data_IF_183470752452
#
_entry.id   IF_183470752452
#
_cell.length_a   1.000
_cell.length_b   1.000
_cell.length_c   1.000
_cell.angle_alpha   90.00
_cell.angle_beta   90.00
_cell.angle_gamma   90.00
#
_symmetry.space_group_name_H-M   'P 1'
#
loop_
_entity.id
_entity.type
_entity.pdbx_description
1 polymer ?
#
# COMPACT_ATOMS: atom_id res chain seq x y z
N UNK A 1 -8.56 0.73 -61.46
CA UNK A 1 -8.68 -0.89 -61.33
C UNK A 1 -6.90 -0.62 -60.51
N UNK A 2 -6.54 -0.26 -59.24
CA UNK A 2 -7.59 -1.38 -58.19
C UNK A 2 -6.14 -1.66 -56.75
N UNK A 3 -6.76 -0.58 -55.90
CA UNK A 3 -5.79 -0.49 -54.78
C UNK A 3 -6.18 -2.24 -53.71
N UNK A 4 -4.79 -2.66 -52.93
CA UNK A 4 -5.20 -3.40 -52.00
C UNK A 4 -4.76 -2.63 -50.67
N UNK A 5 -5.28 -2.32 -49.53
CA UNK A 5 -4.88 -1.73 -48.47
C UNK A 5 -5.00 -3.04 -47.72
N UNK A 6 -3.61 -2.84 -46.58
CA UNK A 6 -4.08 -3.58 -45.48
C UNK A 6 -3.24 -4.34 -45.18
N UNK A 7 -2.12 -4.15 -43.98
CA UNK A 7 -2.08 -4.30 -42.86
C UNK A 7 -1.50 -3.33 -41.59
N UNK A 8 -2.01 -2.23 -41.25
CA UNK A 8 -1.58 -1.48 -40.10
C UNK A 8 -2.10 -2.24 -38.93
N UNK A 9 -1.25 -2.59 -37.98
CA UNK A 9 -1.09 -2.63 -36.50
C UNK A 9 0.03 -3.81 -35.87
N UNK A 10 0.37 -3.27 -35.31
CA UNK A 10 1.81 -4.13 -34.48
C UNK A 10 1.22 -3.72 -33.22
N UNK A 11 0.22 -4.61 -32.68
CA UNK A 11 -0.09 -4.71 -31.15
C UNK A 11 0.98 -5.26 -30.62
N UNK A 12 2.51 -5.57 -30.40
CA UNK A 12 3.32 -6.26 -29.94
C UNK A 12 3.27 -5.76 -28.09
N UNK A 13 2.47 -6.49 -27.62
CA UNK A 13 2.97 -6.61 -26.10
C UNK A 13 4.56 -6.09 -25.78
N UNK A 14 4.95 -5.55 -25.32
CA UNK A 14 6.36 -5.46 -24.87
C UNK A 14 6.60 -6.15 -23.68
N UNK A 15 7.48 -7.40 -24.12
CA UNK A 15 7.45 -8.20 -23.20
C UNK A 15 8.54 -7.83 -21.85
N UNK A 16 9.32 -6.59 -21.60
CA UNK A 16 10.17 -6.07 -20.93
C UNK A 16 9.14 -5.51 -20.08
N UNK A 17 7.76 -5.14 -20.09
CA UNK A 17 6.64 -4.92 -19.42
C UNK A 17 6.10 -5.77 -18.15
N UNK A 18 6.35 -7.19 -18.52
CA UNK A 18 5.54 -8.29 -18.19
C UNK A 18 7.24 -8.90 -17.03
N UNK A 19 8.30 -8.21 -17.51
CA UNK A 19 9.52 -8.80 -16.50
C UNK A 19 9.20 -8.37 -15.21
N UNK A 20 9.33 -8.97 -14.00
CA UNK A 20 9.39 -8.68 -12.52
C UNK A 20 10.52 -8.27 -12.22
N UNK A 21 10.70 -6.76 -11.31
CA UNK A 21 11.92 -6.78 -10.63
C UNK A 21 12.39 -7.39 -9.60
N UNK A 22 13.52 -7.80 -9.58
CA UNK A 22 14.27 -8.76 -8.58
C UNK A 22 13.96 -7.97 -7.09
N UNK A 23 13.39 -7.02 -6.62
CA UNK A 23 13.20 -6.46 -5.74
C UNK A 23 12.55 -6.42 -5.07
N UNK A 24 11.49 -5.98 -5.65
CA UNK A 24 9.69 -5.83 -5.30
C UNK A 24 8.64 -6.87 -5.78
N UNK A 25 9.67 -7.38 -7.24
CA UNK A 25 8.44 -8.70 -7.56
C UNK A 25 7.13 -7.92 -8.70
N UNK A 26 7.48 -6.71 -8.70
CA UNK A 26 6.28 -6.26 -9.50
C UNK A 26 7.34 -5.92 -10.89
N UNK A 27 5.94 -6.14 -11.87
CA UNK A 27 6.19 -6.14 -13.46
C UNK A 27 6.23 -4.25 -13.27
N UNK A 28 6.83 -3.76 -14.45
CA UNK A 28 6.18 -2.36 -14.70
C UNK A 28 4.69 -2.20 -14.97
N UNK A 29 3.93 -3.35 -15.65
CA UNK A 29 2.51 -2.92 -15.54
C UNK A 29 2.15 -3.16 -13.99
N UNK A 30 2.48 -4.16 -13.42
CA UNK A 30 1.80 -3.82 -11.63
C UNK A 30 2.32 -2.10 -11.34
N UNK A 31 3.93 -2.03 -11.01
CA UNK A 31 4.06 -0.51 -10.72
C UNK A 31 2.73 0.39 -11.24
N UNK A 32 2.60 0.59 -12.47
CA UNK A 32 1.55 1.32 -13.18
C UNK A 32 0.64 1.28 -12.60
N UNK A 33 0.03 0.36 -12.35
CA UNK A 33 -1.24 -0.43 -11.78
C UNK A 33 -1.75 0.29 -10.50
N UNK A 34 -0.17 -0.10 -9.73
CA UNK A 34 -0.42 0.39 -8.14
C UNK A 34 -0.45 1.49 -8.17
N UNK A 35 0.22 2.55 -8.53
CA UNK A 35 0.17 3.85 -8.63
C UNK A 35 -1.25 4.87 -9.40
N UNK A 36 -1.47 4.00 -10.25
CA UNK A 36 -2.70 4.68 -10.57
C UNK A 36 -4.17 4.26 -9.67
N UNK A 37 -4.09 3.59 -9.14
CA UNK A 37 -5.02 2.79 -8.21
C UNK A 37 -4.75 3.30 -6.58
N UNK A 38 -3.40 3.68 -6.67
CA UNK A 38 -3.02 5.00 -5.30
C UNK A 38 -3.99 6.38 -5.50
N UNK A 39 -3.14 6.74 -6.44
CA UNK A 39 -4.12 8.30 -7.06
C UNK A 39 -5.91 8.35 -6.74
N UNK A 40 -6.45 7.35 -6.76
CA UNK A 40 -7.79 7.25 -6.55
C UNK A 40 -7.61 7.83 -4.89
N UNK A 41 -7.16 6.84 -4.20
CA UNK A 41 -6.94 7.28 -3.13
C UNK A 41 -6.17 8.17 -2.41
N UNK A 42 -5.32 8.33 -2.74
CA UNK A 42 -4.36 10.06 -2.06
C UNK A 42 -5.01 10.86 -2.35
N UNK A 43 -6.53 11.23 -3.44
CA UNK A 43 -7.33 12.19 -3.60
C UNK A 43 -8.26 12.69 -2.65
N UNK A 44 -8.14 12.18 -1.23
CA UNK A 44 -8.75 12.02 -0.16
C UNK A 44 -8.10 11.69 0.78
N UNK A 45 -6.70 12.16 0.96
CA UNK A 45 -5.44 11.88 1.90
C UNK A 45 -6.33 11.48 3.27
N UNK A 46 -6.71 12.58 4.34
CA UNK A 46 -7.36 12.51 5.40
C UNK A 46 -8.38 12.26 5.48
N UNK A 47 -9.59 11.66 4.62
CA UNK A 47 -10.90 11.37 5.00
C UNK A 47 -10.38 9.60 4.71
N UNK A 48 -9.84 9.13 3.83
CA UNK A 48 -9.54 7.33 3.83
C UNK A 48 -8.68 7.00 5.05
N UNK A 49 -7.19 8.20 5.32
CA UNK A 49 -6.66 8.07 6.15
C UNK A 49 -7.77 7.46 7.68
N UNK A 50 -8.28 8.28 7.74
CA UNK A 50 -9.46 7.59 8.89
C UNK A 50 -10.42 6.69 8.46
N UNK A 51 -10.85 6.00 7.60
CA UNK A 51 -11.40 5.46 7.21
C UNK A 51 -10.65 4.27 7.52
N UNK A 52 -9.47 4.17 6.82
CA UNK A 52 -8.39 2.90 6.92
C UNK A 52 -8.15 2.90 8.57
N UNK A 53 -7.73 3.30 9.10
CA UNK A 53 -7.47 3.40 10.62
C UNK A 53 -8.48 3.12 11.26
N UNK A 54 -9.75 3.65 11.30
CA UNK A 54 -10.50 2.97 11.91
C UNK A 54 -11.17 1.57 11.45
N UNK A 55 -11.38 0.94 10.20
CA UNK A 55 -11.53 -0.13 9.70
C UNK A 55 -10.41 -1.24 10.64
N UNK A 56 -9.11 -0.48 10.99
CA UNK A 56 -7.91 -1.78 11.44
C UNK A 56 -8.33 -1.54 12.78
N UNK A 57 -8.37 -0.65 13.30
CA UNK A 57 -9.25 -1.12 14.88
C UNK A 57 -10.51 -2.00 15.35
N UNK A 58 -11.33 -1.75 14.04
CA UNK A 58 -12.66 -2.41 14.31
C UNK A 58 -12.51 -3.90 14.06
N UNK A 59 -11.38 -4.25 12.98
CA UNK A 59 -11.10 -5.51 12.93
C UNK A 59 -10.09 -6.07 14.30
N UNK A 60 -9.30 -4.98 14.95
CA UNK A 60 -8.13 -5.77 15.44
C UNK A 60 -7.85 -4.73 16.91
N UNK A 61 -8.83 -4.62 17.62
CA UNK A 61 -9.49 -3.27 18.49
C UNK A 61 -8.16 -3.29 19.92
N UNK A 62 -7.52 -4.37 19.79
CA UNK A 62 -6.20 -4.46 20.47
C UNK A 62 -5.36 -3.78 20.42
N UNK A 63 -4.88 -3.13 18.76
CA UNK A 63 -3.75 -2.18 18.29
C UNK A 63 -3.60 -0.83 18.61
N UNK A 64 -5.34 -0.30 19.14
CA UNK A 64 -5.38 0.67 19.72
C UNK A 64 -4.74 1.34 20.91
N UNK A 65 -3.90 0.47 21.67
CA UNK A 65 -3.62 0.25 22.47
C UNK A 65 -1.82 0.86 22.41
N UNK A 66 -1.13 0.87 21.22
CA UNK A 66 0.11 0.98 20.65
C UNK A 66 0.44 2.33 20.56
N UNK A 67 -0.76 3.21 20.74
CA UNK A 67 -0.95 5.05 20.54
C UNK A 67 -1.30 5.95 21.39
N UNK A 68 -0.12 5.69 22.50
CA UNK A 68 -0.64 6.41 23.50
C UNK A 68 -1.22 8.00 23.95
N UNK A 69 -1.40 8.43 22.62
CA UNK A 69 -2.01 9.71 22.51
C UNK A 69 -3.42 9.77 22.29
N UNK A 70 -4.28 8.66 22.38
CA UNK A 70 -5.80 8.16 21.52
C UNK A 70 -5.94 6.94 21.93
N UNK A 71 -5.41 5.97 22.63
CA UNK A 71 -5.42 4.89 23.29
C UNK A 71 -6.62 4.35 23.93
N UNK A 72 -6.78 5.66 24.67
CA UNK A 72 -8.48 5.12 25.72
C UNK A 72 -9.58 6.00 24.96
N UNK A 73 -9.56 6.52 23.75
CA UNK A 73 -10.39 7.11 22.88
C UNK A 73 -11.53 6.30 22.57
N UNK A 74 -12.84 6.35 22.81
CA UNK A 74 -13.87 5.54 21.86
C UNK A 74 -13.19 5.30 20.24
N UNK A 75 -13.73 4.30 19.56
CA UNK A 75 -13.64 3.91 18.54
C UNK A 75 -14.28 4.78 17.79
N UNK A 76 -15.56 4.87 17.90
CA UNK A 76 -16.65 5.87 17.70
C UNK A 76 -16.12 7.49 17.64
N UNK A 77 -15.19 7.55 18.47
CA UNK A 77 -15.39 9.22 18.95
C UNK A 77 -13.75 9.48 18.50
N UNK A 78 -12.83 8.57 17.68
CA UNK A 78 -11.42 8.44 17.05
C UNK A 78 -11.59 9.58 15.74
N UNK A 79 -12.50 9.61 14.63
CA UNK A 79 -12.75 10.39 13.78
C UNK A 79 -11.95 12.10 14.31
N UNK A 80 -12.85 12.38 15.17
CA UNK A 80 -12.93 13.59 16.06
C UNK A 80 -11.89 13.91 16.40
N UNK A 81 -10.88 13.04 16.95
CA UNK A 81 -9.34 13.38 17.56
C UNK A 81 -8.87 13.88 16.95
N UNK A 82 -7.78 14.90 16.69
CA UNK A 82 -6.50 16.03 16.06
C UNK A 82 -5.45 14.77 16.32
N UNK A 83 -5.17 14.33 17.30
CA UNK A 83 -3.72 13.32 17.08
C UNK A 83 -4.00 12.21 16.39
N UNK A 84 -5.24 11.52 16.36
CA UNK A 84 -5.64 10.50 15.60
C UNK A 84 -5.69 10.93 14.49
N UNK A 85 -6.15 11.97 13.54
CA UNK A 85 -6.49 12.51 12.68
C UNK A 85 -4.85 12.73 12.01
N UNK A 86 -4.10 13.42 12.60
CA UNK A 86 -2.63 13.41 12.16
C UNK A 86 -1.76 12.29 11.96
N UNK A 87 -2.23 11.26 13.02
CA UNK A 87 -1.26 9.88 12.44
C UNK A 87 -2.11 9.62 11.53
N UNK A 88 -3.25 9.05 11.03
CA UNK A 88 -3.67 8.89 9.93
C UNK A 88 -3.14 9.83 8.78
N UNK A 89 -3.12 10.85 8.85
CA UNK A 89 -2.54 11.61 7.46
C UNK A 89 -0.94 11.27 7.35
N UNK A 90 -0.22 10.69 8.34
CA UNK A 90 1.31 10.59 8.35
C UNK A 90 1.57 9.11 7.54
N UNK A 91 0.22 8.20 8.08
CA UNK A 91 0.11 6.72 7.70
C UNK A 91 0.17 6.79 6.16
N UNK A 92 -0.92 7.56 5.54
CA UNK A 92 -1.43 7.89 4.38
C UNK A 92 -0.04 8.09 3.19
N UNK A 93 1.07 9.35 3.74
CA UNK A 93 2.02 10.28 2.97
C UNK A 93 3.15 9.43 3.34
N UNK A 94 3.21 8.01 4.45
CA UNK A 94 4.45 7.13 4.23
C UNK A 94 3.74 5.93 3.38
N UNK A 95 2.71 5.76 2.98
CA UNK A 95 2.40 4.60 1.54
C UNK A 95 2.18 5.31 0.61
N UNK A 96 2.19 6.78 0.17
CA UNK A 96 2.50 7.66 -0.83
C UNK A 96 4.02 7.52 -0.95
N UNK A 97 4.39 7.51 -0.39
CA UNK A 97 6.08 7.47 -0.49
C UNK A 97 6.59 6.71 -1.08
N UNK A 98 6.13 5.50 -0.66
CA UNK A 98 6.20 4.01 -1.16
C UNK A 98 6.13 4.04 -2.69
N UNK A 99 4.78 4.08 -2.60
CA UNK A 99 4.13 3.97 -3.75
C UNK A 99 4.97 4.76 -5.13
N UNK A 100 5.68 5.59 -4.69
CA UNK A 100 5.92 7.24 -5.55
C UNK A 100 7.54 6.39 -5.88
N UNK A 101 8.39 5.47 -4.94
CA UNK A 101 9.33 5.12 -5.24
C UNK A 101 9.53 3.54 -5.60
N UNK A 102 8.41 3.05 -5.93
CA UNK A 102 8.49 1.67 -6.48
C UNK A 102 9.63 1.97 -7.82
N UNK A 103 10.04 2.37 -8.35
CA UNK A 103 11.48 2.09 -9.53
C UNK A 103 13.12 3.07 -8.90
N UNK A 104 12.73 3.07 -7.82
CA UNK A 104 14.05 3.38 -7.17
C UNK A 104 14.07 2.31 -6.07
N UNK A 105 14.07 1.19 -6.21
CA UNK A 105 14.33 0.28 -5.06
C UNK A 105 15.41 -0.18 -4.12
N UNK A 106 16.76 0.93 -4.36
CA UNK A 106 17.73 0.98 -3.53
C UNK A 106 17.09 1.79 -2.49
N UNK A 107 16.39 3.25 -3.04
CA UNK A 107 15.76 4.06 -1.91
C UNK A 107 14.84 3.45 -1.25
N UNK A 108 13.67 2.90 -1.29
CA UNK A 108 12.67 2.20 -0.88
C UNK A 108 12.89 1.10 0.02
N UNK A 109 13.72 0.60 0.43
CA UNK A 109 14.93 -1.10 0.73
C UNK A 109 14.85 -0.14 1.90
N UNK A 110 15.82 1.34 2.14
CA UNK A 110 15.98 1.81 3.43
C UNK A 110 15.33 2.54 4.19
N UNK A 111 13.95 3.10 2.86
CA UNK A 111 12.98 3.70 3.71
C UNK A 111 12.12 2.93 4.27
N UNK A 112 11.51 1.54 3.42
CA UNK A 112 10.70 0.61 4.76
C UNK A 112 11.93 0.00 5.88
N UNK A 113 13.18 0.08 5.81
CA UNK A 113 13.88 -0.57 6.73
C UNK A 113 14.01 0.42 7.33
N UNK A 114 14.11 1.73 8.04
CA UNK A 114 13.91 2.96 8.81
C UNK A 114 12.81 3.09 9.55
N UNK A 115 11.48 2.73 8.79
CA UNK A 115 10.07 2.61 8.83
C UNK A 115 9.73 1.63 10.08
N UNK A 116 10.14 0.33 9.25
CA UNK A 116 10.18 -0.96 10.09
C UNK A 116 10.92 -1.01 11.98
N UNK A 117 11.76 -0.08 11.55
CA UNK A 117 13.20 -0.21 12.79
C UNK A 117 12.51 0.76 14.02
N UNK A 118 12.00 1.43 13.66
CA UNK A 118 10.49 2.97 14.06
C UNK A 118 9.32 1.79 14.98
N UNK A 119 8.79 1.21 14.15
CA UNK A 119 7.84 0.73 14.60
C UNK A 119 8.41 -0.22 15.64
N UNK A 120 9.61 -1.30 15.76
CA UNK A 120 9.97 -2.31 16.50
C UNK A 120 10.06 -1.59 17.61
N UNK A 121 10.55 -0.28 17.63
CA UNK A 121 10.70 0.10 19.14
C UNK A 121 9.47 0.75 19.74
N UNK A 122 8.64 0.40 19.15
CA UNK A 122 7.32 0.81 19.73
C UNK A 122 6.70 -0.82 20.07
N UNK A 123 7.02 -1.52 19.39
CA UNK A 123 6.78 -2.81 20.11
C UNK A 123 5.48 -3.35 19.06
N UNK A 124 5.63 -2.43 17.93
CA UNK A 124 4.27 -3.33 16.45
C UNK A 124 5.64 -4.54 16.05
N UNK A 125 4.32 -5.13 15.91
CA UNK A 125 4.93 -7.27 15.75
C UNK A 125 4.67 -6.89 13.95
N UNK A 126 6.09 -7.96 13.42
CA UNK A 126 5.35 -8.64 11.54
C UNK A 126 3.84 -8.23 11.57
N UNK A 127 2.76 -9.25 12.65
CA UNK A 127 1.57 -9.75 12.15
C UNK A 127 0.39 -8.68 12.17
N UNK A 128 0.55 -7.52 12.73
CA UNK A 128 0.09 -6.02 12.65
C UNK A 128 0.72 -5.34 11.34
N UNK A 129 1.22 -5.40 10.79
CA UNK A 129 1.63 -5.41 9.75
C UNK A 129 1.11 -5.91 8.59
N UNK A 130 0.94 -7.11 8.65
CA UNK A 130 0.54 -7.83 7.85
C UNK A 130 -1.28 -7.23 7.32
N UNK A 131 -1.70 -7.80 8.86
CA UNK A 131 -3.20 -6.75 9.10
C UNK A 131 -3.54 -5.17 8.67
N UNK A 132 -2.46 -4.80 8.75
CA UNK A 132 -2.91 -3.39 8.07
C UNK A 132 -2.81 -3.32 6.75
N UNK A 133 -2.03 -3.87 6.11
CA UNK A 133 -1.79 -4.51 4.56
C UNK A 133 -3.48 -4.97 3.85
N UNK A 134 -3.79 -6.12 5.08
CA UNK A 134 -4.94 -6.46 4.92
C UNK A 134 -6.13 -5.88 4.62
N UNK A 135 -6.12 -4.63 4.95
CA UNK A 135 -7.04 -3.58 5.84
C UNK A 135 -6.98 -2.35 4.60
N UNK A 136 -5.60 -2.19 4.30
CA UNK A 136 -5.52 -1.66 2.79
C UNK A 136 -6.34 -2.05 1.76
N UNK A 137 -5.94 -2.91 1.66
CA UNK A 137 -6.50 -4.13 0.40
C UNK A 137 -8.13 -3.69 0.80
N UNK A 138 -8.98 -4.04 1.56
CA UNK A 138 -10.24 -3.54 1.86
C UNK A 138 -10.81 -2.17 1.74
N UNK A 139 -10.01 -1.15 2.23
CA UNK A 139 -9.87 -0.17 1.78
C UNK A 139 -9.89 0.05 0.09
N UNK A 140 -9.05 -0.33 -0.48
CA UNK A 140 -9.28 -0.23 -2.01
C UNK A 140 -10.32 -0.96 -2.79
N UNK A 141 -10.45 -1.92 -2.30
CA UNK A 141 -12.29 -2.68 -2.38
C UNK A 141 -13.19 -1.66 -2.60
N UNK A 142 -13.10 -1.74 -1.32
CA UNK A 142 -14.42 -0.43 -0.90
C UNK A 142 -14.30 0.85 -1.40
N UNK A 143 -13.61 1.73 -2.30
CA UNK A 143 -13.18 2.72 -2.36
C UNK A 143 -13.52 2.74 -4.28
N UNK A 144 -12.64 1.87 -4.76
CA UNK A 144 -13.11 1.32 -6.33
C UNK A 144 -13.94 0.41 -7.09
N UNK A 145 -14.93 0.01 -6.14
CA UNK A 145 -15.83 -1.26 -6.42
C UNK A 145 -15.34 -2.20 -7.27
N UNK A 146 -16.17 -2.49 -8.46
CA UNK A 146 -16.21 -3.22 -9.55
C UNK A 146 -14.55 -2.40 -10.41
N UNK A 147 -13.97 -1.18 -10.13
CA UNK A 147 -12.85 -1.00 -10.65
C UNK A 147 -11.84 -1.56 -10.58
N UNK A 148 -11.35 -2.09 -9.04
CA UNK A 148 -10.90 -2.71 -8.83
C UNK A 148 -10.59 -4.57 -9.25
N UNK A 149 -9.71 -4.39 -10.76
CA UNK A 149 -9.73 -5.63 -11.12
C UNK A 149 -9.00 -6.59 -10.05
N UNK A 150 -9.60 -8.36 -10.29
CA UNK A 150 -8.60 -9.01 -9.72
C UNK A 150 -7.03 -9.39 -10.27
N UNK A 151 -6.44 -8.70 -11.37
CA UNK A 151 -5.10 -8.59 -11.63
C UNK A 151 -4.78 -7.38 -10.47
N UNK A 152 -5.27 -6.05 -10.54
CA UNK A 152 -5.49 -5.15 -9.62
C UNK A 152 -5.11 -5.41 -8.02
N UNK A 153 -5.90 -6.45 -7.88
CA UNK A 153 -5.63 -6.93 -6.28
C UNK A 153 -4.49 -7.69 -5.86
N UNK A 154 -4.23 -8.64 -7.26
CA UNK A 154 -3.29 -9.42 -7.48
C UNK A 154 -1.95 -8.49 -7.01
N UNK A 155 -1.48 -7.32 -8.18
CA UNK A 155 -0.43 -6.85 -7.77
C UNK A 155 -0.51 -6.17 -6.42
N UNK A 156 -0.94 -5.34 -6.02
CA UNK A 156 -1.14 -4.73 -4.46
C UNK A 156 -1.14 -6.05 -3.60
N UNK A 157 -1.44 -6.83 -3.78
CA UNK A 157 -0.83 -8.26 -2.73
C UNK A 157 0.25 -8.84 -2.86
N UNK A 158 0.81 -8.32 -3.92
CA UNK A 158 2.85 -8.55 -4.50
C UNK A 158 3.23 -7.49 -3.81
N UNK A 159 2.94 -6.34 -4.22
CA UNK A 159 3.58 -4.98 -3.86
C UNK A 159 4.18 -5.06 -2.48
N UNK A 160 2.84 -4.50 -1.53
CA UNK A 160 2.58 -4.68 -0.04
C UNK A 160 3.35 -5.79 0.45
N UNK A 161 3.47 -7.24 0.23
CA UNK A 161 3.87 -8.12 0.53
C UNK A 161 5.59 -8.36 0.63
N UNK A 162 5.96 -8.55 -0.76
CA UNK A 162 7.68 -8.25 -1.10
C UNK A 162 8.62 -7.43 0.28
N UNK A 163 7.85 -6.01 -0.84
CA UNK A 163 8.69 -5.30 0.23
C UNK A 163 8.51 -5.23 1.82
N UNK A 164 7.31 -5.15 2.40
CA UNK A 164 7.29 -5.08 3.69
C UNK A 164 7.74 -6.44 4.68
N UNK A 165 7.84 -7.70 3.87
CA UNK A 165 8.14 -8.81 4.19
C UNK A 165 9.68 -9.07 4.14
N UNK A 166 10.18 -8.40 3.32
CA UNK A 166 11.98 -8.48 2.96
C UNK A 166 12.68 -8.06 4.15
N UNK A 167 11.87 -6.66 4.77
CA UNK A 167 12.58 -6.28 5.83
C UNK A 167 12.77 -6.92 6.87
N UNK A 168 11.86 -7.71 7.00
CA UNK A 168 11.46 -8.77 8.20
C UNK A 168 12.23 -10.02 7.81
N UNK A 169 12.92 -10.52 6.84
CA UNK A 169 13.81 -11.26 6.54
C UNK A 169 15.28 -11.18 6.75
N UNK A 170 15.52 -9.70 6.21
CA UNK A 170 16.99 -9.39 6.38
C UNK A 170 16.97 -8.48 7.16
N UNK A 171 16.25 -8.19 8.40
CA UNK A 171 16.72 -7.56 9.52
C UNK A 171 17.31 -8.56 10.61
N UNK A 172 16.90 -9.47 10.56
CA UNK A 172 17.65 -11.18 11.60
C UNK A 172 16.27 -10.34 12.91
N UNK A 173 15.50 -10.32 12.35
CA UNK A 173 14.21 -10.37 13.09
C UNK A 173 13.22 -11.32 13.23
N UNK A 174 14.29 -12.74 13.28
CA UNK A 174 13.22 -13.86 13.69
C UNK A 174 12.62 -13.99 15.25
#
# INVERSE_FOLDING_TARGET
>A
MGNPLSSLTGGGTNPAMDLPDPDTGLTPREKTAVRRIWDIVKADTKQNGVDLLVMFFEVNPSYQRHFKSFKDVPLKDLPRNSKFQAHCTSVMYALTSIVDNLDDTGCLVEMLTKLGQNHHRHGISRQEFIDLKTTVLKLLKKKLGSKFTTEDEAAWKQDTGRCILSYFQRSGQI
#
